data_IF_044262456642
#
_entry.id   IF_044262456642
#
_cell.length_a   1.000
_cell.length_b   1.000
_cell.length_c   1.000
_cell.angle_alpha   90.00
_cell.angle_beta   90.00
_cell.angle_gamma   90.00
#
_symmetry.space_group_name_H-M   'P 1'
#
loop_
_entity.id
_entity.type
_entity.pdbx_description
1 polymer ?
#
# COMPACT_ATOMS: atom_id res chain seq x y z
N UNK A 1 -4.55 -6.18 19.38
CA UNK A 1 -5.25 -5.15 19.59
C UNK A 1 -5.88 -4.25 17.87
N UNK A 2 -4.70 -4.47 16.70
CA UNK A 2 -5.28 -3.98 15.58
C UNK A 2 -6.88 -5.02 15.00
N UNK A 3 -6.37 -5.97 15.46
CA UNK A 3 -7.63 -6.90 14.33
C UNK A 3 -8.96 -6.88 15.16
N UNK A 4 -9.21 -5.96 16.61
CA UNK A 4 -10.22 -5.53 17.08
C UNK A 4 -11.18 -4.24 16.82
N UNK A 5 -9.93 -3.08 16.25
CA UNK A 5 -10.50 -2.44 15.64
C UNK A 5 -11.30 -2.64 13.92
N UNK A 6 -10.17 -3.16 13.52
CA UNK A 6 -11.03 -3.79 12.21
C UNK A 6 -12.32 -4.50 12.41
N UNK A 7 -12.40 -5.40 12.93
CA UNK A 7 -13.69 -6.42 13.10
C UNK A 7 -14.83 -5.54 13.53
N UNK A 8 -14.85 -4.36 14.28
CA UNK A 8 -15.72 -3.87 14.79
C UNK A 8 -16.57 -2.83 13.15
N UNK A 9 -15.78 -2.43 12.55
CA UNK A 9 -15.87 -1.39 11.47
C UNK A 9 -16.84 -2.59 10.45
N UNK A 10 -16.68 -4.13 10.44
CA UNK A 10 -17.08 -4.61 9.03
C UNK A 10 -18.33 -4.76 10.00
N UNK A 11 -18.57 -5.16 11.32
CA UNK A 11 -19.92 -5.01 11.85
C UNK A 11 -21.08 -3.93 11.58
N UNK A 12 -20.55 -2.95 11.58
CA UNK A 12 -21.28 -1.72 11.53
C UNK A 12 -21.37 -1.22 9.20
N UNK A 13 -21.61 -1.90 8.84
CA UNK A 13 -21.50 -2.32 7.09
C UNK A 13 -22.77 -2.87 6.82
N UNK A 14 -23.88 -2.12 6.39
CA UNK A 14 -24.93 -2.77 6.22
C UNK A 14 -24.52 -3.46 4.39
N UNK A 15 -24.93 -5.25 4.22
CA UNK A 15 -24.52 -5.64 3.17
C UNK A 15 -25.32 -5.16 1.96
N UNK A 16 -24.70 -5.58 0.73
CA UNK A 16 -25.28 -5.16 -0.09
C UNK A 16 -24.84 -3.60 -1.31
N UNK A 17 -24.49 -3.18 -0.44
CA UNK A 17 -24.16 -1.50 -1.28
C UNK A 17 -22.63 -1.90 -2.06
N UNK A 18 -22.11 -1.25 -2.98
CA UNK A 18 -20.43 -1.13 -3.12
C UNK A 18 -19.91 -0.62 -2.38
N UNK A 19 -18.43 -0.89 -1.78
CA UNK A 19 -17.84 -0.84 -0.74
C UNK A 19 -16.56 -0.42 -0.95
N UNK A 20 -16.23 0.37 -0.77
CA UNK A 20 -14.89 0.73 -0.71
C UNK A 20 -13.67 0.88 0.54
N UNK A 21 -12.51 -0.02 0.33
CA UNK A 21 -12.13 0.40 1.58
C UNK A 21 -10.66 0.95 1.35
N UNK A 22 -10.44 1.99 2.25
CA UNK A 22 -9.09 3.14 2.14
C UNK A 22 -8.11 2.40 3.53
N UNK A 23 -7.31 1.93 3.11
CA UNK A 23 -5.86 2.46 3.82
C UNK A 23 -4.81 2.91 3.86
N UNK A 24 -4.94 4.41 4.40
CA UNK A 24 -3.51 5.07 4.14
C UNK A 24 -2.61 4.84 5.48
N UNK A 25 -1.39 4.83 4.62
CA UNK A 25 -0.44 4.93 5.70
C UNK A 25 0.14 3.88 6.77
N UNK A 26 -1.03 2.48 6.50
CA UNK A 26 -0.94 1.24 6.88
C UNK A 26 0.34 0.28 6.86
N UNK A 27 -0.07 -0.57 5.16
CA UNK A 27 -0.02 -1.22 4.69
C UNK A 27 1.52 -1.76 4.64
N UNK A 28 2.98 -0.33 4.69
CA UNK A 28 3.78 -0.99 4.98
C UNK A 28 4.03 -1.39 6.52
N UNK A 29 3.66 -1.45 7.29
CA UNK A 29 3.75 -1.90 8.74
C UNK A 29 3.39 -2.44 9.00
N UNK A 30 2.16 -3.53 8.10
CA UNK A 30 2.38 -4.89 8.26
C UNK A 30 3.13 -5.70 7.29
N UNK A 31 3.22 -6.76 7.90
CA UNK A 31 4.13 -8.23 7.18
C UNK A 31 3.32 -8.57 5.81
N UNK A 32 3.70 -8.81 4.51
CA UNK A 32 2.74 -9.47 3.87
C UNK A 32 1.62 -10.71 4.11
N UNK A 33 1.85 -11.51 5.50
CA UNK A 33 0.78 -12.46 5.70
C UNK A 33 -0.29 -11.33 5.99
N UNK A 34 -0.20 -10.60 6.90
CA UNK A 34 -0.73 -9.33 7.87
C UNK A 34 -2.05 -9.02 6.64
N UNK A 35 -1.18 -8.14 5.91
CA UNK A 35 -2.11 -7.62 4.64
C UNK A 35 -3.20 -8.68 3.76
N UNK A 36 -2.47 -9.99 3.45
CA UNK A 36 -3.00 -11.10 2.83
C UNK A 36 -4.14 -11.43 3.74
N UNK A 37 -4.45 -11.31 4.80
CA UNK A 37 -5.34 -12.03 6.12
C UNK A 37 -6.47 -10.65 6.02
N UNK A 38 -5.82 -9.61 5.83
CA UNK A 38 -6.62 -8.16 5.65
C UNK A 38 -7.40 -8.27 4.76
N UNK A 39 -6.84 -8.62 3.52
CA UNK A 39 -8.02 -8.57 2.04
C UNK A 39 -8.52 -9.83 2.55
N UNK A 40 -8.04 -11.13 2.67
CA UNK A 40 -9.09 -12.29 3.00
C UNK A 40 -10.16 -11.83 3.57
N UNK A 41 -10.01 -11.25 4.81
CA UNK A 41 -10.94 -10.78 5.93
C UNK A 41 -12.09 -9.72 5.08
N UNK A 42 -11.86 -8.75 4.73
CA UNK A 42 -12.70 -8.06 3.29
C UNK A 42 -13.39 -8.45 2.30
N UNK A 43 -12.79 -9.39 1.89
CA UNK A 43 -13.03 -10.27 0.50
C UNK A 43 -14.53 -11.95 1.19
N UNK A 44 -13.63 -12.13 2.32
CA UNK A 44 -15.40 -12.97 2.88
C UNK A 44 -16.44 -12.25 3.69
N UNK A 45 -16.08 -11.46 3.75
CA UNK A 45 -17.26 -9.93 4.58
C UNK A 45 -17.96 -9.59 3.58
N UNK A 46 -17.17 -8.71 2.14
CA UNK A 46 -17.79 -8.08 1.74
C UNK A 46 -17.74 -8.14 -0.18
N UNK A 47 -17.62 -9.52 -0.44
CA UNK A 47 -17.39 -10.16 -1.66
C UNK A 47 -17.37 -8.91 -2.58
N UNK A 48 -16.74 -8.75 -3.59
CA UNK A 48 -16.81 -7.27 -4.69
C UNK A 48 -16.85 -6.34 -4.10
N UNK A 49 -16.03 -6.15 -3.18
CA UNK A 49 -15.36 -4.79 -2.04
C UNK A 49 -14.67 -4.43 -3.04
N UNK A 50 -13.90 -3.09 -3.17
CA UNK A 50 -12.34 -2.58 -3.69
C UNK A 50 -11.88 -2.35 -2.49
N UNK A 51 -10.92 -2.27 -2.46
CA UNK A 51 -9.20 -1.94 -1.62
C UNK A 51 -8.54 -1.43 -2.35
N UNK A 52 -8.38 0.20 -1.87
CA UNK A 52 -7.49 0.74 -1.92
C UNK A 52 -6.16 0.93 -0.48
N UNK A 53 -5.40 1.13 -0.98
CA UNK A 53 -4.03 1.48 0.16
C UNK A 53 -2.66 1.64 -0.30
N UNK A 54 -1.82 2.18 0.31
CA UNK A 54 -0.48 2.79 -0.49
C UNK A 54 0.59 1.78 -0.05
N UNK A 55 1.71 1.98 -0.84
CA UNK A 55 2.50 0.86 -0.67
C UNK A 55 3.74 1.14 -1.25
N UNK A 56 4.87 0.74 -0.63
CA UNK A 56 6.20 1.21 -0.66
C UNK A 56 6.69 -0.16 -1.75
N UNK A 57 7.78 0.91 -2.69
CA UNK A 57 8.65 -0.32 -3.63
C UNK A 57 9.57 -1.28 -2.77
N UNK A 58 10.14 -2.40 -2.64
CA UNK A 58 10.98 -2.50 -2.20
C UNK A 58 12.40 -2.23 -2.24
N UNK A 59 12.76 -1.85 -3.24
CA UNK A 59 13.79 -0.81 -3.04
C UNK A 59 14.57 0.18 -2.07
N UNK A 60 12.93 1.30 -1.71
CA UNK A 60 12.91 1.66 -0.66
C UNK A 60 13.08 1.38 0.45
N UNK A 61 11.97 0.51 0.70
CA UNK A 61 12.35 -0.57 1.93
C UNK A 61 13.81 -0.47 2.47
N UNK A 62 14.26 -1.30 1.26
CA UNK A 62 15.65 -1.68 2.02
C UNK A 62 16.69 -0.16 1.87
N UNK A 63 16.71 0.59 1.30
CA UNK A 63 17.34 1.92 1.66
C UNK A 63 16.78 2.84 2.88
N UNK A 64 15.91 3.15 3.09
CA UNK A 64 15.13 3.36 4.50
C UNK A 64 15.81 2.72 5.94
N UNK A 65 15.34 1.28 5.50
CA UNK A 65 16.45 0.32 6.54
C UNK A 65 17.95 0.20 6.72
N UNK A 66 18.31 0.70 5.54
CA UNK A 66 19.89 0.67 5.58
C UNK A 66 20.51 1.73 6.53
N UNK A 67 19.59 3.07 6.30
CA UNK A 67 19.62 4.67 6.88
C UNK A 67 19.91 3.86 8.19
N UNK A 68 20.88 3.21 9.16
CA UNK A 68 21.03 3.06 10.80
C UNK A 68 21.91 4.16 10.75
N UNK A 69 21.50 5.58 11.40
CA UNK A 69 22.40 6.35 12.44
C UNK A 69 21.24 7.23 12.41
N UNK A 70 21.12 7.75 13.79
CA UNK A 70 21.03 8.96 14.50
C UNK A 70 19.46 8.79 15.10
N UNK A 71 18.86 9.46 16.50
CA UNK A 71 18.00 9.12 17.26
C UNK A 71 16.85 9.83 17.10
N UNK A 72 16.81 10.37 15.32
CA UNK A 72 15.69 10.69 14.90
C UNK A 72 14.77 9.85 14.79
N UNK A 73 13.54 10.64 15.59
CA UNK A 73 12.09 9.80 14.74
C UNK A 73 11.82 9.39 13.51
N UNK A 74 12.09 9.88 12.79
CA UNK A 74 11.94 9.39 11.27
C UNK A 74 12.78 7.78 11.03
N UNK A 75 13.98 7.76 11.80
CA UNK A 75 14.96 6.22 12.18
C UNK A 75 14.11 5.38 12.20
N UNK A 76 13.27 5.59 13.53
CA UNK A 76 12.95 4.55 14.33
C UNK A 76 11.05 4.46 14.17
N UNK A 77 10.67 5.14 12.92
CA UNK A 77 9.42 4.66 12.29
C UNK A 77 9.76 3.87 10.77
N UNK A 78 10.86 4.24 10.32
CA UNK A 78 11.96 3.49 9.18
C UNK A 78 11.95 2.11 9.78
N UNK A 79 12.48 2.11 10.97
CA UNK A 79 12.70 0.71 11.29
C UNK A 79 11.17 -0.19 11.35
N UNK A 80 10.29 0.61 11.17
CA UNK A 80 8.87 -0.64 11.82
C UNK A 80 8.28 -0.73 10.23
N UNK A 81 8.54 -0.30 8.90
CA UNK A 81 8.37 -0.76 7.82
C UNK A 81 8.64 -2.08 7.72
N UNK A 82 7.84 -3.30 7.53
CA UNK A 82 8.02 -4.66 6.99
C UNK A 82 8.04 -5.16 5.66
N UNK A 83 7.15 -4.18 5.32
CA UNK A 83 6.26 -4.57 3.74
C UNK A 83 6.17 -3.92 2.28
N UNK A 84 6.73 -4.48 1.43
CA UNK A 84 6.09 -3.61 0.05
C UNK A 84 6.15 -4.00 -1.19
N UNK A 85 5.99 -4.15 -2.05
CA UNK A 85 5.67 -4.44 -3.18
C UNK A 85 6.06 -3.87 -4.61
N UNK A 86 6.82 -4.40 -5.71
CA UNK A 86 7.27 -3.85 -6.94
C UNK A 86 6.07 -3.09 -7.86
N UNK A 87 4.79 -4.10 -7.82
CA UNK A 87 3.53 -3.79 -8.51
C UNK A 87 2.61 -4.22 -7.82
N UNK A 88 1.34 -3.78 -8.43
CA UNK A 88 -0.24 -4.25 -7.22
C UNK A 88 -0.41 -5.66 -8.50
N UNK A 89 -0.04 -5.71 -9.09
CA UNK A 89 -0.51 -6.76 -10.27
C UNK A 89 -0.05 -8.47 -9.31
N UNK A 90 1.48 -8.28 -8.63
CA UNK A 90 1.58 -9.37 -7.91
C UNK A 90 1.25 -9.92 -7.29
N UNK A 91 0.10 -9.13 -6.76
CA UNK A 91 -0.81 -9.09 -5.26
C UNK A 91 -1.90 -10.02 -5.59
N UNK A 92 -2.38 -10.45 -7.12
CA UNK A 92 -3.94 -11.33 -7.84
C UNK A 92 -2.75 -12.94 -7.44
N UNK A 93 -1.30 -12.90 -7.04
CA UNK A 93 -1.39 -14.57 -6.48
C UNK A 93 -1.24 -14.74 -5.42
N UNK A 94 -2.36 -13.76 -4.51
CA UNK A 94 -2.33 -14.22 -2.92
C UNK A 94 -3.51 -15.41 -2.81
N UNK A 95 -4.42 -14.97 -3.79
CA UNK A 95 -5.76 -16.04 -3.09
C UNK A 95 -6.50 -15.58 -4.45
N UNK A 96 -7.84 -16.52 -4.91
CA UNK A 96 -8.65 -16.73 -5.66
C UNK A 96 -9.41 -15.47 -5.65
N UNK A 97 -9.65 -14.26 -6.32
CA UNK A 97 -10.54 -13.31 -6.24
C UNK A 97 -9.77 -11.99 -5.94
N UNK A 98 -8.71 -11.76 -5.96
CA UNK A 98 -7.98 -10.52 -5.90
C UNK A 98 -7.40 -10.08 -7.21
N UNK A 99 -8.29 -9.41 -7.79
CA UNK A 99 -7.99 -8.70 -8.90
C UNK A 99 -7.46 -7.17 -9.11
N UNK A 100 -6.18 -7.10 -9.54
CA UNK A 100 -5.50 -5.75 -9.55
C UNK A 100 -6.77 -5.47 -10.85
N UNK A 101 -6.81 -3.70 -10.43
CA UNK A 101 -7.56 -2.84 -11.24
C UNK A 101 -7.03 -1.89 -11.79
N UNK A 102 -5.82 -1.13 -10.92
CA UNK A 102 -5.08 -0.10 -11.13
C UNK A 102 -4.30 0.38 -9.98
N UNK A 103 -2.81 1.12 -10.46
CA UNK A 103 -1.78 1.29 -9.75
C UNK A 103 -1.37 3.17 -10.45
N UNK A 104 -1.43 4.04 -9.03
CA UNK A 104 -0.88 5.07 -9.14
C UNK A 104 0.26 5.41 -8.40
N UNK A 105 1.34 5.89 -9.31
CA UNK A 105 2.38 7.02 -8.41
C UNK A 105 2.00 7.67 -7.86
N UNK A 106 2.12 8.19 -6.66
CA UNK A 106 2.21 9.34 -5.92
C UNK A 106 2.82 10.59 -6.65
N UNK A 107 4.26 10.18 -6.49
CA UNK A 107 5.19 11.27 -7.39
C UNK A 107 4.85 11.33 -8.86
N UNK A 108 4.46 10.73 -9.24
CA UNK A 108 3.80 10.87 -10.62
C UNK A 108 2.74 12.06 -10.99
N UNK A 109 1.70 12.15 -9.73
CA UNK A 109 0.66 12.76 -9.75
C UNK A 109 1.12 14.16 -9.31
N UNK A 110 2.32 14.18 -8.79
CA UNK A 110 2.54 15.19 -8.14
C UNK A 110 3.84 16.02 -8.77
N UNK A 111 3.91 15.70 -10.21
CA UNK A 111 5.32 16.00 -10.58
C UNK A 111 5.19 17.66 -11.47
N UNK A 112 3.98 18.30 -11.39
CA UNK A 112 4.54 19.53 -11.85
C UNK A 112 4.87 20.49 -10.58
N UNK A 113 4.78 20.00 -9.43
CA UNK A 113 5.13 20.73 -7.76
C UNK A 113 6.66 20.15 -7.53
N UNK A 114 7.37 19.48 -8.30
CA UNK A 114 8.93 19.29 -8.26
C UNK A 114 9.29 20.16 -9.22
N UNK A 115 11.05 20.96 -8.77
CA UNK A 115 11.30 21.70 -9.96
C UNK A 115 11.68 21.11 -11.16
N UNK A 116 12.14 21.84 -11.79
CA UNK A 116 12.48 21.00 -13.06
C UNK A 116 13.91 19.89 -12.83
N UNK A 117 15.06 20.21 -12.43
CA UNK A 117 16.32 19.62 -12.40
C UNK A 117 15.61 17.87 -11.55
N UNK A 118 14.22 18.09 -10.84
CA UNK A 118 14.20 16.45 -9.90
C UNK A 118 13.30 16.20 -11.15
N UNK A 119 12.56 16.92 -11.90
CA UNK A 119 11.57 15.83 -13.51
C UNK A 119 12.41 15.36 -13.98
N UNK A 120 13.64 16.07 -13.98
CA UNK A 120 14.90 15.52 -15.14
C UNK A 120 15.15 14.50 -14.92
N UNK A 121 15.72 14.04 -13.31
CA UNK A 121 15.86 13.15 -12.60
C UNK A 121 14.55 11.71 -12.96
N UNK A 122 13.67 12.40 -12.68
CA UNK A 122 12.54 11.47 -12.80
C UNK A 122 12.25 10.84 -13.96
N UNK A 123 12.79 11.50 -14.74
CA UNK A 123 12.78 11.40 -16.22
C UNK A 123 14.06 10.08 -16.72
N UNK A 124 15.14 10.42 -15.90
CA UNK A 124 15.88 9.64 -16.35
C UNK A 124 16.06 8.35 -15.16
N UNK A 125 15.10 8.17 -14.18
CA UNK A 125 15.48 7.29 -13.00
C UNK A 125 14.28 6.91 -12.61
N UNK A 126 13.39 6.13 -13.82
CA UNK A 126 11.71 6.13 -13.04
C UNK A 126 11.11 5.40 -12.08
N UNK A 127 12.65 4.55 -11.48
CA UNK A 127 12.11 3.96 -10.33
C UNK A 127 12.03 4.86 -9.42
N UNK A 128 12.76 6.02 -9.51
CA UNK A 128 12.26 7.11 -8.53
C UNK A 128 10.87 7.38 -7.95
N UNK A 129 10.14 7.48 -9.10
CA UNK A 129 8.86 7.81 -9.29
C UNK A 129 7.73 6.56 -8.55
N UNK A 130 8.63 5.52 -8.41
CA UNK A 130 7.56 3.98 -7.84
C UNK A 130 8.03 4.53 -6.26
N UNK A 131 8.50 5.20 -5.91
CA UNK A 131 9.08 4.69 -4.35
C UNK A 131 7.48 4.86 -3.23
N UNK A 132 6.99 5.29 -3.93
CA UNK A 132 5.25 5.04 -3.34
C UNK A 132 3.95 4.87 -4.10
N UNK A 133 3.37 3.88 -4.33
CA UNK A 133 2.43 3.85 -4.85
C UNK A 133 0.73 3.67 -3.94
N UNK A 134 -0.12 4.12 -4.82
CA UNK A 134 -1.44 3.59 -4.67
C UNK A 134 -2.53 2.20 -5.46
N UNK A 135 -2.50 1.70 -4.81
CA UNK A 135 -3.07 0.43 -5.45
C UNK A 135 -4.49 0.34 -4.61
N UNK A 136 -5.44 -0.28 -6.35
CA UNK A 136 -6.86 -0.54 -5.79
C UNK A 136 -6.73 -2.17 -6.86
N UNK A 137 -7.76 -2.65 -5.63
CA UNK A 137 -7.74 -4.24 -6.00
C UNK A 137 -9.05 -4.19 -6.07
N UNK A 138 -9.88 -5.47 -6.43
CA UNK A 138 -11.40 -5.73 -6.25
C UNK A 138 -11.07 -7.02 -5.12
N UNK A 139 -11.74 -7.77 -4.84
CA UNK A 139 -11.72 -8.67 -3.97
C UNK A 139 -13.26 -9.20 -4.26
N UNK A 140 -13.49 -10.50 -5.07
CA UNK A 140 -14.26 -10.94 -5.72
C UNK A 140 -14.54 -12.25 -5.50
#
# INVERSE_FOLDING_TARGET
>A
AASDVYKRQVEDIPPGNAILFIAEGLSYYFSENENKALASTIKQNYPGAEYVFDTLHPFFLKLYKRKKSDEHLSNKLAALLKWGVKSGKELESWFDGVHFVEEWSQVNAGKDRFPIFLRLLFFLFPILTRSKNIILLRLA
#
